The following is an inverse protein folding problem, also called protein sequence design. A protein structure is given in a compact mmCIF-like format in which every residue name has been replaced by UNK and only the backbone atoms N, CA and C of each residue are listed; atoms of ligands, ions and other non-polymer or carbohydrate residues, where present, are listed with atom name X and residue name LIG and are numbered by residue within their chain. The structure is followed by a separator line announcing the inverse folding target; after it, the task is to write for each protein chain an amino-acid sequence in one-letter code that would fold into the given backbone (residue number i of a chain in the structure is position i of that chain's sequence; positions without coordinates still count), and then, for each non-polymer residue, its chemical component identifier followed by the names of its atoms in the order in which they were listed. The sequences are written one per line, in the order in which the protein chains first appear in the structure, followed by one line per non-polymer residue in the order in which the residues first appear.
data_IF_492527413442
#
_entry.id   IF_492527413442
#
_cell.length_a   1.000
_cell.length_b   1.000
_cell.length_c   1.000
_cell.angle_alpha   90.00
_cell.angle_beta   90.00
_cell.angle_gamma   90.00
#
_symmetry.space_group_name_H-M   'P 1'
#
loop_
_entity.id
_entity.type
_entity.pdbx_description
1 polymer ?
#
# COMPACT_ATOMS: atom_id res chain seq x y z
N UNK A 1 -71.27 16.47 -17.09
CA UNK A 1 -69.58 17.28 -17.25
C UNK A 1 -69.13 17.92 -15.82
N UNK A 2 -70.04 17.64 -14.63
CA UNK A 2 -69.27 18.64 -13.76
C UNK A 2 -68.39 17.76 -12.56
N UNK A 3 -68.24 16.11 -12.67
CA UNK A 3 -67.91 15.57 -11.82
C UNK A 3 -66.39 15.13 -12.37
N UNK A 4 -65.84 15.53 -13.77
CA UNK A 4 -64.30 15.14 -13.45
C UNK A 4 -63.62 16.56 -13.67
N UNK A 5 -63.83 17.59 -12.78
CA UNK A 5 -63.23 18.82 -12.92
C UNK A 5 -62.91 18.87 -11.56
N UNK A 6 -63.61 18.20 -10.76
CA UNK A 6 -63.01 18.19 -8.64
C UNK A 6 -62.08 17.70 -8.57
N UNK A 7 -61.54 16.15 -9.56
CA UNK A 7 -60.89 15.23 -9.16
C UNK A 7 -59.37 15.44 -9.65
N UNK A 8 -59.57 16.82 -10.42
CA UNK A 8 -58.29 17.10 -11.01
C UNK A 8 -57.67 18.30 -10.55
N UNK A 9 -58.77 18.80 -9.45
CA UNK A 9 -58.07 20.25 -8.99
C UNK A 9 -57.34 20.00 -7.96
N UNK A 10 -57.37 18.82 -7.60
CA UNK A 10 -56.66 18.44 -6.02
C UNK A 10 -55.34 17.69 -6.23
N UNK A 11 -55.02 17.06 -7.45
CA UNK A 11 -53.69 16.38 -7.90
C UNK A 11 -52.84 16.86 -9.05
N UNK A 12 -51.55 16.62 -8.69
CA UNK A 12 -50.41 17.57 -8.99
C UNK A 12 -50.27 17.57 -10.62
N UNK A 13 -51.27 16.97 -10.98
CA UNK A 13 -51.77 17.06 -12.77
C UNK A 13 -52.33 18.42 -13.30
N UNK A 14 -52.34 19.25 -12.32
CA UNK A 14 -52.72 20.85 -12.42
C UNK A 14 -52.95 20.98 -13.99
N UNK A 15 -52.16 21.10 -15.39
CA UNK A 15 -52.09 21.12 -16.65
C UNK A 15 -53.49 20.37 -17.06
N UNK A 16 -53.84 19.33 -16.31
CA UNK A 16 -55.13 18.50 -17.05
C UNK A 16 -56.33 19.00 -16.85
N UNK A 17 -56.41 19.77 -15.56
CA UNK A 17 -57.18 20.19 -14.91
C UNK A 17 -57.43 21.10 -16.11
N UNK A 18 -56.65 22.31 -16.53
CA UNK A 18 -57.13 23.28 -17.11
C UNK A 18 -57.05 23.02 -18.67
N UNK A 19 -57.16 21.88 -19.05
CA UNK A 19 -57.21 21.69 -20.26
C UNK A 19 -58.43 21.08 -20.40
N UNK A 20 -59.16 20.41 -19.16
CA UNK A 20 -60.85 20.37 -19.00
C UNK A 20 -61.67 21.21 -19.04
N UNK A 21 -60.99 22.72 -18.42
CA UNK A 21 -61.90 23.51 -17.62
C UNK A 21 -61.83 24.92 -18.83
N UNK A 22 -61.04 24.46 -19.96
CA UNK A 22 -61.00 25.53 -21.10
C UNK A 22 -62.12 25.79 -21.92
N UNK A 23 -62.22 27.20 -21.68
CA UNK A 23 -63.50 27.44 -22.48
C UNK A 23 -63.87 27.10 -24.36
N UNK A 24 -62.69 27.64 -24.88
CA UNK A 24 -62.71 28.01 -26.53
C UNK A 24 -61.16 26.30 -26.83
N UNK A 25 -62.02 25.80 -27.93
CA UNK A 25 -61.04 24.91 -28.76
C UNK A 25 -59.64 25.17 -29.04
N UNK A 26 -59.07 26.44 -28.74
CA UNK A 26 -57.89 26.75 -29.65
C UNK A 26 -57.07 26.66 -28.22
N UNK A 27 -57.58 27.22 -26.85
CA UNK A 27 -57.00 27.08 -25.77
C UNK A 27 -56.95 25.75 -24.93
N UNK A 28 -57.68 25.21 -25.54
CA UNK A 28 -57.64 23.43 -24.64
C UNK A 28 -56.21 22.91 -25.66
N UNK A 29 -56.25 22.96 -26.95
CA UNK A 29 -55.13 22.59 -27.77
C UNK A 29 -53.73 23.57 -27.26
N UNK A 30 -53.83 24.98 -27.23
CA UNK A 30 -52.92 25.29 -26.69
C UNK A 30 -51.60 24.77 -25.24
N UNK A 31 -52.89 24.52 -24.11
CA UNK A 31 -52.84 23.79 -23.00
C UNK A 31 -52.41 22.18 -23.10
N UNK A 32 -52.85 22.19 -24.29
CA UNK A 32 -52.65 20.20 -24.23
C UNK A 32 -51.20 20.27 -24.93
N UNK A 33 -50.64 21.20 -26.09
CA UNK A 33 -49.31 20.72 -26.40
C UNK A 33 -48.58 21.39 -25.30
N UNK A 34 -48.71 22.24 -24.57
CA UNK A 34 -47.42 22.73 -22.97
C UNK A 34 -47.14 21.31 -22.77
N UNK A 35 -48.43 20.64 -22.45
CA UNK A 35 -48.44 19.53 -21.01
C UNK A 35 -47.57 18.71 -21.39
N UNK A 36 -47.95 18.36 -23.00
CA UNK A 36 -47.09 17.37 -23.90
C UNK A 36 -45.53 17.95 -23.69
N UNK A 37 -44.64 18.90 -23.92
CA UNK A 37 -44.01 19.35 -24.21
C UNK A 37 -43.09 19.13 -23.09
N UNK A 38 -44.21 19.56 -21.51
CA UNK A 38 -43.56 19.77 -20.42
C UNK A 38 -43.13 18.21 -19.92
N UNK A 39 -44.00 17.01 -20.44
CA UNK A 39 -44.13 15.92 -20.04
C UNK A 39 -42.66 15.57 -20.74
N UNK A 40 -42.68 15.41 -21.95
CA UNK A 40 -41.43 15.02 -23.00
C UNK A 40 -40.03 15.57 -22.13
N UNK A 41 -40.14 16.77 -21.77
CA UNK A 41 -38.67 17.00 -21.00
C UNK A 41 -38.81 16.11 -20.05
N UNK A 42 -39.54 16.31 -18.88
CA UNK A 42 -39.69 15.23 -17.72
C UNK A 42 -38.88 13.71 -18.13
N UNK A 43 -39.52 13.27 -19.40
CA UNK A 43 -38.78 11.99 -19.59
C UNK A 43 -36.98 12.12 -20.13
N UNK A 44 -36.88 12.76 -20.92
CA UNK A 44 -35.66 13.37 -20.96
C UNK A 44 -34.81 13.48 -19.73
N UNK A 45 -35.16 14.69 -18.90
CA UNK A 45 -34.35 15.11 -17.61
C UNK A 45 -34.13 13.50 -16.76
N UNK A 46 -35.11 12.73 -16.42
CA UNK A 46 -35.26 11.24 -16.04
C UNK A 46 -34.81 10.63 -16.58
N UNK A 47 -34.54 10.21 -18.09
CA UNK A 47 -33.77 9.22 -18.44
C UNK A 47 -31.87 9.63 -19.05
N UNK A 48 -31.59 10.88 -19.02
CA UNK A 48 -30.49 11.46 -18.63
C UNK A 48 -29.78 11.30 -17.30
N UNK A 49 -30.57 11.23 -16.32
CA UNK A 49 -30.11 11.06 -14.66
C UNK A 49 -29.79 9.51 -14.43
N UNK A 50 -30.60 8.71 -15.14
CA UNK A 50 -30.51 7.21 -14.74
C UNK A 50 -29.53 6.55 -15.94
N UNK A 51 -29.30 7.57 -17.24
CA UNK A 51 -27.85 6.94 -18.33
C UNK A 51 -27.09 7.20 -17.24
N UNK A 52 -26.56 8.78 -16.66
CA UNK A 52 -25.84 8.77 -15.42
C UNK A 52 -25.57 7.89 -14.23
N UNK A 53 -26.34 7.52 -13.81
CA UNK A 53 -26.38 6.54 -12.71
C UNK A 53 -25.54 5.30 -13.10
N UNK A 54 -26.24 4.37 -14.27
CA UNK A 54 -25.75 3.53 -14.83
C UNK A 54 -24.24 3.40 -15.76
N UNK A 55 -24.38 5.11 -15.38
CA UNK A 55 -22.76 4.65 -16.13
C UNK A 55 -21.51 4.74 -15.05
N UNK A 56 -21.74 4.68 -13.72
CA UNK A 56 -21.20 4.76 -12.35
C UNK A 56 -20.08 5.26 -12.04
N UNK A 57 -20.51 6.38 -12.43
CA UNK A 57 -19.03 7.79 -12.33
C UNK A 57 -18.77 7.51 -11.06
N UNK A 58 -17.70 7.20 -10.72
CA UNK A 58 -17.43 7.80 -9.54
C UNK A 58 -16.34 8.91 -9.45
N UNK A 59 -16.81 9.81 -8.12
CA UNK A 59 -16.33 11.07 -8.11
C UNK A 59 -15.20 10.92 -6.81
N UNK A 60 -13.83 10.45 -7.39
CA UNK A 60 -13.49 10.46 -6.17
C UNK A 60 -13.03 12.06 -5.44
N UNK A 61 -13.82 12.21 -3.89
CA UNK A 61 -12.85 12.90 -3.41
C UNK A 61 -11.63 12.91 -2.47
N UNK A 62 -10.48 13.65 -3.18
CA UNK A 62 -9.62 13.38 -2.31
C UNK A 62 -9.81 14.66 -1.04
N UNK A 63 -9.66 13.98 -0.06
CA UNK A 63 -10.27 14.93 1.52
C UNK A 63 -8.22 15.04 1.87
N UNK A 64 -8.34 16.18 2.19
CA UNK A 64 -6.72 16.22 3.23
C UNK A 64 -7.36 16.27 4.07
N UNK A 65 -7.24 14.91 4.82
CA UNK A 65 -7.59 14.80 6.41
C UNK A 65 -6.15 15.54 7.15
N UNK A 66 -6.56 17.13 7.54
CA UNK A 66 -5.43 17.14 8.28
C UNK A 66 -5.23 16.99 9.76
N UNK A 67 -3.92 17.19 10.38
CA UNK A 67 -3.60 17.37 11.85
C UNK A 67 -4.83 16.33 13.30
N UNK A 68 -5.90 15.87 13.05
CA UNK A 68 -6.46 15.46 14.23
C UNK A 68 -7.01 13.66 13.23
N UNK A 69 -7.01 13.22 12.76
CA UNK A 69 -6.35 12.07 12.02
C UNK A 69 -4.94 11.31 12.19
N UNK A 70 -5.70 9.95 13.46
CA UNK A 70 -4.50 9.57 14.02
C UNK A 70 -3.49 8.76 13.35
N UNK A 71 -3.15 9.49 12.54
CA UNK A 71 -2.08 8.77 11.69
C UNK A 71 -0.42 9.44 11.92
N UNK A 72 -0.46 9.48 13.68
CA UNK A 72 1.25 10.01 14.25
C UNK A 72 1.66 8.86 14.25
N UNK A 73 1.11 7.88 13.46
CA UNK A 73 2.03 6.30 13.13
C UNK A 73 3.25 6.30 12.48
N UNK A 74 4.48 6.33 13.04
CA UNK A 74 5.67 5.78 11.40
C UNK A 74 5.37 5.05 11.00
N UNK A 75 5.43 5.12 9.24
CA UNK A 75 5.32 4.48 8.55
C UNK A 75 5.92 3.22 8.45
N UNK A 76 5.55 1.60 7.99
CA UNK A 76 6.32 0.99 7.54
C UNK A 76 7.19 0.70 6.53
N UNK A 77 8.44 0.65 6.99
CA UNK A 77 9.68 0.81 6.42
C UNK A 77 10.12 -0.83 6.02
N UNK A 78 9.96 -0.89 4.61
CA UNK A 78 10.26 -2.38 4.33
C UNK A 78 11.64 -2.05 3.48
N UNK A 79 12.62 -2.95 3.35
CA UNK A 79 13.87 -2.75 2.84
C UNK A 79 14.10 -3.92 1.86
N UNK A 80 14.41 -4.21 0.62
CA UNK A 80 14.66 -5.16 -0.14
C UNK A 80 16.07 -5.18 -1.02
N UNK A 81 16.92 -5.77 -1.40
CA UNK A 81 17.96 -5.77 -2.05
C UNK A 81 16.68 -5.44 -3.53
N UNK A 82 17.60 -4.32 -4.46
CA UNK A 82 17.57 -4.14 -5.95
C UNK A 82 17.24 -5.90 -6.50
N UNK A 83 16.13 -5.24 -7.63
CA UNK A 83 15.79 -6.83 -7.95
C UNK A 83 17.13 -7.36 -8.93
N UNK A 84 18.60 -6.60 -9.28
CA UNK A 84 19.14 -7.30 -9.86
C UNK A 84 19.76 -7.51 -9.02
N UNK A 85 20.33 -7.03 -7.78
CA UNK A 85 21.31 -7.53 -6.78
C UNK A 85 20.63 -8.54 -5.91
N UNK A 86 19.49 -8.56 -5.70
CA UNK A 86 18.72 -9.85 -5.17
C UNK A 86 18.94 -11.05 -6.54
N UNK A 87 18.77 -10.87 -7.88
CA UNK A 87 19.28 -11.67 -8.94
C UNK A 87 20.78 -12.33 -8.47
N UNK A 88 21.20 -11.59 -8.10
CA UNK A 88 23.06 -11.74 -8.17
C UNK A 88 23.04 -12.77 -6.85
N UNK A 89 22.31 -12.33 -5.64
CA UNK A 89 22.63 -12.44 -4.09
C UNK A 89 21.99 -14.04 -4.48
N UNK A 90 20.78 -14.43 -5.21
CA UNK A 90 20.40 -15.80 -5.20
C UNK A 90 21.16 -16.86 -6.07
N UNK A 91 22.01 -16.45 -7.13
CA UNK A 91 22.77 -16.70 -8.29
C UNK A 91 24.15 -17.24 -7.63
N UNK A 92 24.42 -16.40 -7.49
CA UNK A 92 26.05 -16.48 -5.94
C UNK A 92 25.49 -18.14 -5.32
N UNK A 93 24.75 -17.71 -4.04
CA UNK A 93 24.05 -18.78 -3.43
C UNK A 93 24.35 -19.93 -4.09
N UNK A 94 23.40 -20.15 -4.89
CA UNK A 94 22.78 -21.33 -6.18
C UNK A 94 24.33 -22.07 -6.82
N UNK A 95 25.67 -21.49 -7.02
CA UNK A 95 26.90 -21.52 -7.09
C UNK A 95 27.21 -22.24 -6.00
N UNK A 96 27.61 -21.67 -4.78
CA UNK A 96 27.92 -22.25 -3.97
C UNK A 96 27.53 -23.43 -3.69
N UNK A 97 26.09 -23.69 -3.80
CA UNK A 97 25.49 -24.95 -3.77
C UNK A 97 25.88 -25.94 -4.14
N UNK A 98 26.75 -25.94 -5.63
CA UNK A 98 26.65 -26.31 -6.94
C UNK A 98 25.39 -26.64 -8.01
N UNK A 99 24.39 -25.52 -7.86
CA UNK A 99 23.35 -26.25 -8.13
C UNK A 99 23.29 -25.72 -9.80
N UNK A 100 23.29 -26.55 -10.63
CA UNK A 100 23.02 -25.71 -11.89
C UNK A 100 21.57 -25.21 -12.21
N UNK A 101 22.01 -23.79 -12.55
CA UNK A 101 20.20 -23.00 -12.78
C UNK A 101 20.53 -22.56 -14.22
N UNK A 102 19.42 -22.54 -14.91
CA UNK A 102 19.41 -22.09 -16.26
C UNK A 102 19.06 -20.06 -15.49
N UNK A 103 19.91 -19.59 -16.85
CA UNK A 103 19.57 -18.07 -16.75
C UNK A 103 17.93 -17.85 -16.65
N UNK A 104 17.62 -17.90 -15.70
CA UNK A 104 16.24 -17.65 -15.79
C UNK A 104 16.21 -15.70 -15.32
N UNK A 105 14.93 -14.80 -15.37
CA UNK A 105 14.90 -13.28 -15.30
C UNK A 105 14.56 -13.25 -13.79
N UNK A 106 13.30 -14.07 -13.08
CA UNK A 106 13.39 -14.26 -11.61
C UNK A 106 13.58 -15.53 -11.29
N UNK A 107 14.50 -16.09 -10.66
CA UNK A 107 14.96 -17.25 -10.34
C UNK A 107 14.00 -18.39 -9.41
N UNK A 108 13.81 -17.16 -8.14
CA UNK A 108 12.51 -18.01 -7.60
C UNK A 108 11.35 -18.00 -7.05
N UNK A 109 11.18 -17.60 -8.69
CA UNK A 109 9.94 -18.10 -9.32
C UNK A 109 9.56 -19.54 -9.36
N UNK A 110 10.32 -19.87 -9.80
CA UNK A 110 10.80 -21.30 -9.98
C UNK A 110 10.37 -22.30 -9.04
N UNK A 111 9.44 -23.20 -8.92
CA UNK A 111 9.17 -23.83 -7.81
C UNK A 111 10.08 -24.80 -7.36
N UNK A 112 10.96 -25.32 -8.46
CA UNK A 112 11.42 -26.58 -8.50
C UNK A 112 13.06 -26.02 -8.11
N UNK A 113 12.96 -24.52 -8.47
CA UNK A 113 14.41 -24.16 -7.75
C UNK A 113 14.88 -23.86 -6.42
N UNK A 114 13.75 -23.02 -6.51
CA UNK A 114 13.57 -22.95 -4.85
C UNK A 114 13.73 -24.10 -3.82
N UNK A 115 12.47 -25.14 -4.35
CA UNK A 115 12.64 -26.41 -3.60
C UNK A 115 13.93 -27.30 -3.40
N UNK A 116 14.89 -26.95 -4.86
CA UNK A 116 16.57 -27.37 -4.53
C UNK A 116 17.01 -26.36 -4.04
N UNK A 117 17.17 -25.06 -3.71
CA UNK A 117 17.16 -23.86 -2.91
C UNK A 117 17.33 -24.61 -1.81
N UNK A 118 16.41 -24.73 -1.07
CA UNK A 118 15.70 -25.24 0.02
C UNK A 118 16.39 -26.42 1.03
N UNK A 119 16.23 -27.62 -0.03
CA UNK A 119 16.74 -28.86 0.71
C UNK A 119 18.27 -28.56 0.94
N UNK A 120 19.14 -28.00 -0.19
CA UNK A 120 20.44 -27.71 0.07
C UNK A 120 20.71 -26.64 0.99
N UNK A 121 20.27 -25.75 1.04
CA UNK A 121 20.34 -24.33 2.30
C UNK A 121 19.59 -25.00 3.78
N UNK A 122 18.88 -26.24 3.75
CA UNK A 122 18.72 -27.14 5.00
C UNK A 122 19.96 -27.88 5.34
N UNK A 123 20.67 -28.73 4.03
CA UNK A 123 21.43 -29.68 4.29
C UNK A 123 22.68 -28.72 5.19
N UNK A 124 22.93 -27.51 5.15
CA UNK A 124 23.85 -26.82 5.20
C UNK A 124 23.45 -26.69 6.67
N UNK A 125 22.26 -25.68 6.88
CA UNK A 125 21.88 -25.16 8.28
C UNK A 125 20.53 -25.92 8.31
N UNK A 126 20.26 -26.64 9.44
CA UNK A 126 18.92 -27.14 9.51
C UNK A 126 18.11 -27.16 10.05
N UNK A 127 18.36 -25.10 10.73
CA UNK A 127 17.55 -24.50 11.52
C UNK A 127 16.90 -23.48 10.64
N UNK A 128 17.06 -23.67 9.38
CA UNK A 128 16.79 -22.30 8.53
C UNK A 128 14.93 -22.62 8.15
N UNK A 129 14.43 -21.77 9.11
CA UNK A 129 13.19 -21.25 8.27
C UNK A 129 12.58 -20.46 7.40
N UNK A 130 11.85 -21.11 5.99
CA UNK A 130 11.73 -20.11 4.53
C UNK A 130 10.41 -19.19 5.06
N UNK A 131 9.55 -19.75 5.82
CA UNK A 131 8.45 -18.41 5.95
C UNK A 131 8.66 -17.22 6.59
N UNK A 132 7.37 -16.68 6.80
CA UNK A 132 7.49 -15.37 7.47
C UNK A 132 7.73 -15.30 8.76
N UNK A 133 8.50 -14.15 9.01
CA UNK A 133 8.85 -14.26 10.57
C UNK A 133 9.03 -13.24 11.50
N UNK A 134 7.97 -12.74 12.44
CA UNK A 134 7.69 -11.42 13.16
C UNK A 134 8.22 -11.63 14.28
N UNK A 135 9.40 -10.42 14.43
CA UNK A 135 9.98 -10.22 15.64
C UNK A 135 10.41 -9.22 16.69
N UNK A 136 10.16 -9.23 17.60
CA UNK A 136 9.48 -7.86 18.29
C UNK A 136 11.10 -7.40 19.10
N UNK A 137 11.46 -6.84 18.84
CA UNK A 137 12.73 -6.15 19.88
C UNK A 137 12.50 -5.57 21.09
N UNK A 138 13.20 -5.35 22.30
CA UNK A 138 12.81 -5.26 23.25
C UNK A 138 12.42 -3.59 23.61
N UNK A 139 11.85 -2.78 24.33
CA UNK A 139 11.62 -1.76 24.04
C UNK A 139 13.33 -0.82 24.18
N UNK A 140 13.32 0.07 23.81
CA UNK A 140 14.33 1.05 23.31
C UNK A 140 15.89 0.48 22.13
N UNK A 141 15.52 -0.93 22.24
CA UNK A 141 16.28 -1.52 20.92
C UNK A 141 16.06 -1.34 19.91
N UNK A 142 16.58 -0.15 19.20
CA UNK A 142 16.09 0.26 17.67
C UNK A 142 17.29 -0.13 16.94
N UNK A 143 18.28 -1.20 17.03
CA UNK A 143 18.95 -1.67 16.09
C UNK A 143 19.10 -3.01 16.06
N UNK A 144 19.04 -3.51 14.45
CA UNK A 144 18.70 -4.33 13.75
C UNK A 144 19.75 -5.24 12.89
N UNK A 145 20.58 -6.32 13.53
CA UNK A 145 21.65 -7.19 12.32
C UNK A 145 21.34 -8.14 12.11
N UNK A 146 21.59 -8.58 10.99
CA UNK A 146 21.51 -10.25 10.65
C UNK A 146 22.37 -10.64 11.15
N UNK A 147 23.33 -11.13 11.95
CA UNK A 147 24.22 -11.44 12.90
C UNK A 147 23.75 -11.41 14.15
N UNK A 148 23.11 -11.10 14.86
CA UNK A 148 23.20 -11.22 16.28
C UNK A 148 21.29 -10.88 16.41
N UNK A 149 20.58 -9.81 15.66
CA UNK A 149 18.89 -9.83 15.84
C UNK A 149 18.12 -10.85 15.17
N UNK A 150 18.50 -10.98 13.98
CA UNK A 150 18.10 -11.76 13.51
C UNK A 150 17.63 -12.66 13.20
N UNK A 151 16.53 -13.52 12.96
CA UNK A 151 15.69 -14.97 13.03
C UNK A 151 16.20 -15.63 12.31
N UNK A 152 15.79 -15.24 10.94
CA UNK A 152 16.06 -16.01 9.96
C UNK A 152 17.30 -16.36 9.79
N UNK A 153 18.25 -17.16 9.62
CA UNK A 153 19.56 -18.11 9.40
C UNK A 153 19.85 -17.41 7.80
N UNK A 154 18.79 -17.19 7.15
CA UNK A 154 19.01 -16.95 5.39
C UNK A 154 20.12 -15.50 5.52
N UNK A 155 19.84 -14.36 6.16
CA UNK A 155 20.25 -13.32 5.89
C UNK A 155 22.01 -13.78 6.16
N UNK A 156 22.51 -14.17 7.16
CA UNK A 156 23.65 -14.59 7.93
C UNK A 156 24.89 -15.17 6.06
N UNK A 157 23.29 -16.13 5.60
CA UNK A 157 24.00 -16.97 4.53
C UNK A 157 24.47 -16.23 2.95
N UNK A 158 23.18 -14.91 2.85
CA UNK A 158 22.96 -14.31 1.85
C UNK A 158 23.88 -12.87 1.74
N UNK A 159 23.46 -11.98 2.35
CA UNK A 159 23.86 -10.74 3.13
C UNK A 159 23.63 -10.51 4.43
N UNK A 160 25.09 -9.82 5.00
CA UNK A 160 24.98 -9.06 6.44
C UNK A 160 25.28 -7.47 6.30
N UNK A 161 24.10 -6.82 6.80
CA UNK A 161 23.38 -5.87 6.68
C UNK A 161 22.92 -5.25 8.64
N UNK A 162 23.26 -4.21 8.76
CA UNK A 162 22.38 -3.79 10.24
C UNK A 162 21.24 -2.44 9.56
N UNK A 163 20.50 -2.38 10.40
CA UNK A 163 19.29 -0.74 10.17
C UNK A 163 18.94 -0.56 11.64
N UNK A 164 19.43 1.04 11.79
CA UNK A 164 19.50 1.41 13.13
C UNK A 164 18.61 2.50 13.03
N UNK A 165 17.68 2.75 13.22
CA UNK A 165 16.73 3.74 13.66
C UNK A 165 16.65 4.87 14.78
N UNK A 166 17.17 6.07 14.71
CA UNK A 166 17.34 7.21 15.53
C UNK A 166 16.03 7.99 15.56
N UNK A 167 15.73 8.17 16.96
CA UNK A 167 13.90 8.82 16.70
C UNK A 167 14.66 9.92 17.70
N UNK A 168 14.12 11.78 17.01
CA UNK A 168 14.31 12.18 17.95
C UNK A 168 13.06 13.13 18.27
N UNK A 169 12.58 13.60 19.75
CA UNK A 169 13.63 13.69 20.54
C UNK A 169 14.59 12.65 21.14
N UNK A 170 16.08 12.47 21.61
CA UNK A 170 16.63 11.31 21.71
C UNK A 170 15.92 10.82 22.98
N UNK A 171 15.43 11.02 23.91
CA UNK A 171 15.10 10.33 25.09
C UNK A 171 13.85 9.59 25.08
N UNK A 172 13.14 9.45 23.43
CA UNK A 172 11.73 8.90 23.28
C UNK A 172 12.24 7.61 23.09
N UNK A 173 13.21 7.53 22.29
CA UNK A 173 13.97 5.55 22.02
C UNK A 173 13.01 4.62 22.79
N UNK A 174 13.00 5.10 23.90
CA UNK A 174 12.52 3.82 25.05
C UNK A 174 10.88 3.55 25.36
N UNK A 175 10.43 4.46 24.39
CA UNK A 175 8.93 4.37 24.41
C UNK A 175 8.44 3.96 23.28
N UNK A 176 9.39 3.31 21.97
CA UNK A 176 9.03 3.02 21.12
C UNK A 176 10.00 1.28 21.28
N UNK A 177 9.02 0.70 20.04
CA UNK A 177 9.29 -0.90 20.02
C UNK A 177 9.60 -1.22 18.78
N UNK A 178 10.56 -1.78 18.32
CA UNK A 178 10.94 -2.16 16.64
C UNK A 178 10.01 -3.55 16.37
N UNK A 179 9.33 -3.47 15.66
CA UNK A 179 8.80 -5.05 15.16
C UNK A 179 9.27 -5.46 13.84
N UNK A 180 10.36 -6.28 13.58
CA UNK A 180 10.68 -6.75 12.17
C UNK A 180 9.74 -7.73 11.63
N UNK A 181 9.48 -7.84 10.25
CA UNK A 181 8.62 -8.72 9.90
C UNK A 181 10.20 -9.31 8.48
N UNK A 182 10.65 -10.17 8.93
CA UNK A 182 11.45 -11.05 7.86
C UNK A 182 10.80 -11.95 6.83
N UNK A 183 11.62 -12.21 6.09
CA UNK A 183 11.45 -12.81 4.56
C UNK A 183 9.94 -12.35 4.15
N UNK A 184 10.12 -10.79 3.82
CA UNK A 184 8.23 -10.91 3.78
C UNK A 184 8.18 -11.45 1.80
N UNK A 185 7.24 -12.00 1.62
CA UNK A 185 7.41 -12.40 0.18
C UNK A 185 7.34 -10.98 -0.60
N UNK A 186 8.12 -11.17 -1.73
CA UNK A 186 8.51 -10.42 -2.76
C UNK A 186 8.26 -10.76 -4.09
N UNK A 187 7.48 -10.47 -5.00
CA UNK A 187 7.25 -10.66 -6.30
C UNK A 187 8.32 -10.51 -7.03
N UNK A 188 9.26 -9.31 -7.15
CA UNK A 188 10.36 -8.89 -7.92
C UNK A 188 11.64 -9.03 -6.88
N UNK A 189 10.91 -9.07 -5.30
CA UNK A 189 12.82 -9.77 -4.38
C UNK A 189 12.71 -10.68 -3.50
N UNK A 190 14.04 -11.37 -3.48
CA UNK A 190 14.31 -12.38 -3.23
C UNK A 190 14.18 -12.52 -1.92
N UNK A 191 14.43 -11.63 -1.27
CA UNK A 191 14.32 -10.99 0.67
C UNK A 191 14.19 -9.85 0.62
N UNK A 192 13.48 -9.80 1.62
CA UNK A 192 12.77 -8.61 2.20
C UNK A 192 12.45 -8.04 3.56
N UNK A 193 13.09 -7.51 4.22
CA UNK A 193 12.13 -7.00 5.46
C UNK A 193 11.69 -5.84 5.96
N UNK A 194 10.72 -5.89 6.72
CA UNK A 194 9.82 -5.04 6.47
C UNK A 194 10.04 -4.56 8.83
N UNK A 195 10.27 -3.60 8.76
CA UNK A 195 10.49 -2.60 10.28
C UNK A 195 9.17 -1.79 10.09
N UNK A 196 8.64 -1.74 11.40
CA UNK A 196 7.50 -1.26 12.35
C UNK A 196 7.82 -0.47 13.62
N UNK A 197 7.70 0.63 13.56
CA UNK A 197 8.03 1.24 15.10
C UNK A 197 6.53 1.49 15.88
N UNK A 198 6.62 0.46 17.10
CA UNK A 198 5.50 0.92 17.56
C UNK A 198 5.46 1.41 18.87
N UNK A 199 4.99 3.13 19.19
CA UNK A 199 4.76 3.57 20.23
C UNK A 199 3.37 3.15 21.34
N UNK A 200 3.86 3.09 22.70
CA UNK A 200 2.38 2.99 23.36
C UNK A 200 2.14 3.99 23.91
N UNK A 201 3.07 5.21 23.79
CA UNK A 201 2.33 7.01 24.60
C UNK A 201 2.56 7.26 23.09
N UNK A 202 0.77 7.64 22.60
CA UNK A 202 0.23 8.61 21.96
C UNK A 202 0.21 10.10 22.14
N UNK A 203 0.76 10.26 23.52
CA UNK A 203 0.95 12.08 23.98
C UNK A 203 2.07 12.30 23.46
N UNK A 204 3.29 11.54 23.33
CA UNK A 204 4.42 12.04 22.86
C UNK A 204 4.97 11.59 21.44
N UNK A 205 5.01 12.77 20.45
CA UNK A 205 4.90 12.91 19.42
C UNK A 205 6.53 13.30 19.15
N UNK A 206 6.79 11.79 17.86
CA UNK A 206 8.49 11.79 17.19
C UNK A 206 8.63 13.34 16.71
N UNK A 207 9.46 14.15 16.36
CA UNK A 207 9.10 15.42 15.42
C UNK A 207 10.58 14.25 14.26
N UNK A 208 11.38 13.73 13.97
CA UNK A 208 12.43 12.69 13.24
C UNK A 208 12.73 11.88 13.45
N UNK A 209 12.84 10.95 12.78
CA UNK A 209 13.20 9.67 12.47
C UNK A 209 14.57 9.55 11.28
N UNK A 210 15.88 9.07 11.75
CA UNK A 210 16.66 8.80 11.04
C UNK A 210 16.75 6.96 10.93
N UNK A 211 17.22 6.83 9.45
CA UNK A 211 17.20 5.38 9.80
C UNK A 211 18.36 5.27 9.20
N UNK A 212 19.40 4.15 9.57
CA UNK A 212 20.92 3.88 9.20
C UNK A 212 21.49 2.31 8.68
N UNK A 213 21.46 2.39 7.24
CA UNK A 213 21.88 1.17 7.11
C UNK A 213 23.00 1.07 6.75
N UNK A 214 23.69 0.29 7.45
CA UNK A 214 25.50 -0.49 7.70
C UNK A 214 25.20 -1.56 6.74
N UNK A 215 26.62 -1.73 5.77
CA UNK A 215 26.91 -3.25 5.19
C UNK A 215 27.75 -3.54 5.63
N UNK A 216 28.00 -4.54 6.17
CA UNK A 216 29.52 -4.56 6.38
C UNK A 216 30.41 -5.21 5.09
N UNK A 217 32.02 -4.39 5.10
CA UNK A 217 32.97 -5.04 4.17
C UNK A 217 33.66 -6.51 4.01
N UNK A 218 33.07 -7.22 3.29
CA UNK A 218 33.89 -8.33 3.44
C UNK A 218 35.02 -7.88 2.07
N UNK A 219 36.36 -9.16 2.84
CA UNK A 219 37.53 -8.52 2.20
C UNK A 219 37.59 -8.75 0.61
N UNK A 220 36.31 -9.06 0.20
CA UNK A 220 36.16 -9.33 -1.25
C UNK A 220 36.02 -8.03 -1.96
N UNK A 221 35.45 -6.99 -1.76
CA UNK A 221 34.51 -5.92 -2.29
C UNK A 221 33.53 -5.34 -2.62
N UNK A 222 33.15 -6.83 -3.37
CA UNK A 222 32.31 -7.48 -4.01
C UNK A 222 30.60 -7.74 -3.67
N UNK A 223 30.97 -7.32 -2.07
CA UNK A 223 29.31 -7.81 -1.34
C UNK A 223 28.19 -6.85 -1.22
N UNK A 224 28.13 -5.18 -1.86
CA UNK A 224 27.96 -4.23 -1.42
C UNK A 224 26.81 -4.42 -2.38
N UNK A 225 25.96 -4.28 -1.46
CA UNK A 225 24.20 -4.17 -2.03
C UNK A 225 23.06 -2.69 -2.12
N UNK A 226 22.78 -2.72 -3.47
CA UNK A 226 21.96 -1.42 -3.62
C UNK A 226 20.15 -1.98 -3.30
N UNK A 227 20.02 -1.08 -2.13
CA UNK A 227 18.89 -1.72 -1.45
C UNK A 227 17.16 -0.81 -1.93
N UNK A 228 16.41 -1.53 -1.65
CA UNK A 228 15.54 -0.51 -2.64
C UNK A 228 14.65 -0.03 -0.70
N UNK A 229 13.96 0.86 -0.73
CA UNK A 229 13.51 1.07 0.65
C UNK A 229 12.16 1.22 -0.26
N UNK A 230 11.30 0.92 0.59
CA UNK A 230 9.42 0.82 0.34
C UNK A 230 8.68 1.45 1.74
N UNK A 231 8.65 2.77 1.63
CA UNK A 231 7.54 3.39 2.78
C UNK A 231 6.35 2.93 2.30
N UNK A 232 5.48 2.64 3.27
CA UNK A 232 4.18 2.33 3.16
C UNK A 232 2.97 2.34 4.23
N UNK A 233 1.96 2.17 4.51
CA UNK A 233 1.05 2.35 5.43
C UNK A 233 1.44 1.53 6.22
N UNK A 234 1.38 1.90 7.39
CA UNK A 234 2.05 0.55 9.16
C UNK A 234 0.55 -0.12 8.35
N UNK A 235 0.96 -1.58 8.98
CA UNK A 235 0.34 -2.77 8.98
C UNK A 235 -0.41 -3.58 7.72
N UNK A 236 0.05 -2.58 6.75
CA UNK A 236 -0.12 -3.13 5.51
C UNK A 236 1.29 -3.83 5.06
N UNK A 237 0.93 -4.74 3.98
CA UNK A 237 1.88 -5.40 3.00
C UNK A 237 2.71 -4.46 2.19
N UNK A 238 4.19 -4.13 1.84
CA UNK A 238 4.23 -3.25 0.78
C UNK A 238 4.62 -3.67 -0.60
N UNK A 239 3.09 -4.91 -0.58
CA UNK A 239 2.72 -5.18 -2.34
C UNK A 239 1.07 -5.16 -1.99
N UNK A 240 0.57 -4.01 -1.25
CA UNK A 240 -0.76 -3.81 -1.33
C UNK A 240 -0.98 -3.59 -2.87
N UNK A 241 -2.13 -3.77 -3.47
CA UNK A 241 -2.57 -3.98 -5.18
C UNK A 241 -2.74 -2.43 -5.19
N UNK A 242 -2.71 -1.47 -4.20
CA UNK A 242 -2.58 0.47 -4.21
C UNK A 242 -1.33 0.64 -4.09
N UNK A 243 -1.07 1.43 -5.00
CA UNK A 243 0.56 1.55 -5.50
C UNK A 243 0.88 3.28 -4.26
N UNK A 244 0.57 2.84 -2.93
CA UNK A 244 0.86 3.69 -1.86
C UNK A 244 2.56 3.54 -1.45
N UNK A 245 2.79 3.63 -2.14
CA UNK A 245 4.53 3.25 -1.34
C UNK A 245 5.29 4.39 -1.80
N UNK A 246 6.36 4.39 -1.79
CA UNK A 246 7.54 4.85 -1.86
C UNK A 246 8.35 4.74 -2.13
N UNK A 247 9.25 3.88 -3.43
CA UNK A 247 10.85 3.50 -3.85
C UNK A 247 11.81 4.48 -3.38
N UNK A 248 12.63 4.50 -3.02
CA UNK A 248 13.87 5.35 -2.86
C UNK A 248 14.93 4.06 -2.65
N UNK A 249 15.65 4.84 -4.33
CA UNK A 249 16.89 3.09 -4.05
C UNK A 249 18.22 4.16 -3.35
N UNK A 250 18.95 3.25 -2.49
CA UNK A 250 20.36 3.31 -1.97
C UNK A 250 21.01 2.67 -2.40
N UNK A 251 22.19 3.23 -2.82
CA UNK A 251 23.41 2.68 -3.30
C UNK A 251 24.11 2.40 -2.09
N UNK A 252 24.88 1.61 -2.46
CA UNK A 252 26.28 1.31 -1.39
C UNK A 252 26.58 2.53 -0.60
N UNK A 253 27.29 2.49 0.67
CA UNK A 253 27.87 4.06 1.21
C UNK A 253 26.81 5.01 1.25
N UNK A 254 26.09 4.96 0.97
CA UNK A 254 25.15 6.26 0.66
C UNK A 254 24.52 6.43 2.54
N UNK A 255 24.62 6.81 3.26
CA UNK A 255 23.28 7.72 4.52
C UNK A 255 22.01 8.47 3.67
N UNK A 256 21.49 7.63 3.44
CA UNK A 256 20.11 8.27 3.67
C UNK A 256 19.09 8.45 4.66
N UNK A 257 19.11 10.29 5.11
CA UNK A 257 17.84 10.24 6.19
C UNK A 257 16.87 10.40 5.03
N UNK A 258 15.71 9.38 5.80
CA UNK A 258 14.30 10.06 5.48
C UNK A 258 13.67 10.69 6.42
N UNK A 259 13.05 11.88 6.15
CA UNK A 259 12.02 12.51 6.72
C UNK A 259 10.84 12.67 6.98
N UNK A 260 9.78 11.87 7.48
CA UNK A 260 9.04 11.83 8.27
C UNK A 260 8.86 12.90 9.22
N UNK A 261 7.72 13.97 9.25
CA UNK A 261 7.31 14.63 10.38
C UNK A 261 5.88 14.72 10.12
N UNK A 262 5.57 14.53 11.34
CA UNK A 262 4.16 14.22 12.28
C UNK A 262 3.59 16.21 12.33
N UNK A 263 3.32 16.49 11.37
CA UNK A 263 2.43 18.11 11.19
C UNK A 263 1.51 18.73 12.36
#
# INVERSE_FOLDING_TARGET
MKCFSSVFSQSSLVPLAKIANAPSRSLRLLWATVTAIMFIGLCVCISLVVMQYLKHQTVFQLDYSGRHTVYDQVPGITICPQSQESKRLFTDAMKRFNIASQPQPLPWFSKTVMDQFRAKALEIRPDLKFSVIVNRLPKGDLLWNTSNTAISPIYRMLLNFSVEFQIQPSHLSDSYRLTVMEQVPNKRNFLCTTFELLSKNMERVWSYLEIRINQENNSEGTNRVTFTVITHERGELPFSAYDRHIHTILPPETSVSLYFSSL
#
